data_IF_469336256192
#
_entry.id   IF_469336256192
#
_cell.length_a   1.000
_cell.length_b   1.000
_cell.length_c   1.000
_cell.angle_alpha   90.00
_cell.angle_beta   90.00
_cell.angle_gamma   90.00
#
_symmetry.space_group_name_H-M   'P 1'
#
loop_
_entity.id
_entity.type
_entity.pdbx_description
1 polymer ?
#
# COMPACT_ATOMS: atom_id res chain seq x y z
N UNK A 1 13.95 -10.45 -6.26
CA UNK A 1 13.79 -9.12 -7.46
C UNK A 1 14.11 -8.18 -6.93
N UNK A 2 15.49 -7.31 -7.06
CA UNK A 2 15.52 -6.24 -6.51
C UNK A 2 15.12 -4.85 -5.81
N UNK A 3 13.55 -5.07 -6.85
CA UNK A 3 12.34 -4.19 -6.28
C UNK A 3 12.09 -4.26 -4.68
N UNK A 4 11.65 -6.28 -4.68
CA UNK A 4 11.56 -6.28 -3.48
C UNK A 4 12.75 -6.19 -2.18
N UNK A 5 14.24 -5.87 -2.26
CA UNK A 5 14.61 -5.83 -1.59
C UNK A 5 14.85 -3.69 -1.09
N UNK A 6 14.21 -3.03 -2.06
CA UNK A 6 14.40 -1.98 -1.91
C UNK A 6 13.26 -1.59 -1.19
N UNK A 7 11.92 -2.20 -1.76
CA UNK A 7 10.85 -1.57 -0.63
C UNK A 7 10.66 -2.51 0.48
N UNK A 8 11.54 -3.50 0.78
CA UNK A 8 11.90 -4.32 2.52
C UNK A 8 12.94 -3.54 2.83
N UNK A 9 14.12 -3.10 2.51
CA UNK A 9 14.92 -1.71 2.88
C UNK A 9 13.83 0.00 3.13
N UNK A 10 13.39 0.39 2.48
CA UNK A 10 12.48 1.09 2.80
C UNK A 10 11.44 1.08 4.17
N UNK A 11 10.57 -0.21 3.68
CA UNK A 11 10.12 -1.05 4.88
C UNK A 11 10.62 -0.63 6.17
N UNK A 12 11.92 -1.35 6.74
CA UNK A 12 12.63 -1.35 7.66
C UNK A 12 12.89 -0.10 8.44
N UNK A 13 13.65 0.72 7.28
CA UNK A 13 13.76 2.51 7.38
C UNK A 13 12.51 3.19 8.01
N UNK A 14 11.64 3.27 7.71
CA UNK A 14 10.37 3.09 8.76
C UNK A 14 9.70 2.53 9.75
N UNK A 15 10.16 1.38 10.02
CA UNK A 15 9.72 0.93 10.76
C UNK A 15 11.38 1.74 12.35
N UNK A 16 12.27 1.48 11.78
CA UNK A 16 13.58 2.10 12.38
C UNK A 16 13.49 3.31 12.43
N UNK A 17 12.78 4.40 12.03
CA UNK A 17 12.57 5.96 12.59
C UNK A 17 13.05 6.36 11.42
N UNK A 18 13.84 6.23 10.38
CA UNK A 18 14.52 6.96 9.54
C UNK A 18 14.08 7.14 7.95
N UNK A 19 13.06 8.10 8.00
CA UNK A 19 12.00 8.22 7.38
C UNK A 19 12.89 8.39 5.63
N UNK A 20 14.17 9.47 6.19
CA UNK A 20 15.02 9.66 4.48
C UNK A 20 15.73 8.99 4.15
N UNK A 21 16.04 7.90 4.80
CA UNK A 21 16.65 6.75 4.51
C UNK A 21 15.71 5.74 3.49
N UNK A 22 14.13 5.97 4.32
CA UNK A 22 13.63 4.89 3.32
C UNK A 22 12.95 5.89 2.55
N UNK A 23 12.67 7.27 2.34
CA UNK A 23 12.63 7.75 0.78
C UNK A 23 13.43 7.63 -0.29
N UNK A 24 14.78 7.21 -0.31
CA UNK A 24 16.08 6.81 -1.15
C UNK A 24 15.66 5.64 -1.62
N UNK A 25 15.55 4.90 -0.19
CA UNK A 25 14.98 3.24 -1.14
C UNK A 25 13.85 3.34 -2.20
N UNK A 26 12.63 4.01 -1.44
CA UNK A 26 11.38 4.13 -2.32
C UNK A 26 11.50 4.67 -3.31
N UNK A 27 12.29 5.97 -3.67
CA UNK A 27 12.23 6.21 -4.88
C UNK A 27 13.19 5.46 -6.10
N UNK A 28 14.28 4.54 -5.63
CA UNK A 28 14.54 3.51 -6.55
C UNK A 28 13.80 2.43 -6.44
N UNK A 29 13.01 2.05 -5.82
CA UNK A 29 11.90 1.04 -5.95
C UNK A 29 11.29 1.44 -7.08
N UNK A 30 10.53 2.78 -6.85
CA UNK A 30 9.52 3.85 -7.79
C UNK A 30 10.12 3.63 -8.92
N UNK A 31 11.40 3.87 -9.11
CA UNK A 31 11.96 4.18 -10.75
C UNK A 31 12.31 2.71 -11.35
N UNK A 32 11.99 1.37 -10.63
CA UNK A 32 12.77 0.30 -10.83
C UNK A 32 10.85 -0.31 -10.90
N UNK A 33 9.89 -0.17 -10.58
CA UNK A 33 8.50 -0.57 -10.73
C UNK A 33 7.88 -0.15 -12.09
N UNK A 34 7.72 -0.84 -12.62
CA UNK A 34 7.11 -0.67 -13.77
C UNK A 34 5.76 -1.23 -14.27
N UNK A 35 5.39 -1.43 -15.25
CA UNK A 35 3.83 -2.14 -15.77
C UNK A 35 4.08 -3.39 -15.78
N UNK A 36 5.12 -4.04 -15.76
CA UNK A 36 5.66 -5.77 -16.01
C UNK A 36 5.18 -6.03 -14.02
N UNK A 37 5.45 -5.11 -13.14
CA UNK A 37 5.81 -5.57 -11.72
C UNK A 37 4.65 -7.01 -11.21
N UNK A 38 5.02 -7.47 -10.60
CA UNK A 38 4.11 -8.75 -10.33
C UNK A 38 3.25 -8.35 -9.21
N UNK A 39 1.91 -8.58 -8.77
CA UNK A 39 0.96 -8.25 -7.90
C UNK A 39 1.36 -8.36 -6.31
N UNK A 40 2.57 -9.26 -5.87
CA UNK A 40 3.18 -9.06 -4.52
C UNK A 40 3.71 -7.55 -4.27
N UNK A 41 4.82 -7.26 -5.35
CA UNK A 41 5.23 -6.15 -5.25
C UNK A 41 4.05 -4.92 -5.10
N UNK A 42 3.37 -5.16 -5.84
CA UNK A 42 2.19 -3.86 -5.86
C UNK A 42 1.56 -4.18 -4.11
N UNK A 43 1.30 -5.49 -3.90
CA UNK A 43 1.01 -5.05 -1.96
C UNK A 43 1.77 -4.93 -1.67
N UNK A 44 3.40 -5.37 -1.18
CA UNK A 44 4.30 -4.57 -0.55
C UNK A 44 4.49 -3.08 -0.33
N UNK A 45 4.17 -2.31 -1.87
CA UNK A 45 4.29 -1.02 -2.21
C UNK A 45 3.15 -0.73 -1.44
N UNK A 46 1.95 -1.49 -1.28
CA UNK A 46 0.66 -0.61 -0.55
C UNK A 46 1.46 -0.86 1.24
N UNK A 47 1.53 -2.03 1.55
CA UNK A 47 1.94 -1.70 3.17
C UNK A 47 3.05 -0.75 3.53
N UNK A 48 3.74 -0.02 2.38
CA UNK A 48 5.20 0.84 2.78
C UNK A 48 4.00 1.72 2.62
N UNK A 49 3.19 2.58 1.63
CA UNK A 49 2.26 3.17 1.50
C UNK A 49 1.75 3.84 3.06
N UNK A 50 1.40 2.50 3.66
CA UNK A 50 0.27 2.46 5.05
C UNK A 50 1.31 3.15 5.89
N UNK A 51 2.76 2.55 6.26
CA UNK A 51 3.55 2.89 7.08
C UNK A 51 4.01 4.61 6.95
N UNK A 52 4.33 5.01 5.64
CA UNK A 52 4.24 6.90 5.34
C UNK A 52 2.99 7.68 6.11
N UNK A 53 1.65 6.53 6.34
CA UNK A 53 0.64 7.50 7.39
C UNK A 53 1.16 7.62 8.73
N UNK A 54 2.16 7.37 9.48
CA UNK A 54 2.36 7.58 10.33
C UNK A 54 3.56 8.86 10.37
N UNK A 55 4.06 9.43 9.55
CA UNK A 55 5.11 10.35 8.95
C UNK A 55 3.85 11.68 7.88
N UNK A 56 2.75 11.67 8.32
CA UNK A 56 1.99 12.67 7.75
C UNK A 56 2.50 14.09 8.42
N UNK A 57 2.37 15.19 7.89
CA UNK A 57 3.24 16.64 8.13
C UNK A 57 4.02 16.61 7.67
N UNK A 58 5.28 15.54 7.30
CA UNK A 58 6.66 15.60 6.65
C UNK A 58 6.65 15.88 5.22
N UNK A 59 6.68 16.95 5.01
CA UNK A 59 6.88 18.03 3.21
C UNK A 59 7.56 16.22 2.45
N UNK A 60 9.09 15.99 2.70
CA UNK A 60 9.49 14.63 1.61
C UNK A 60 8.30 13.65 1.74
N UNK A 61 7.71 13.18 2.75
CA UNK A 61 7.10 12.07 2.80
C UNK A 61 5.90 12.14 2.06
N UNK A 62 5.05 13.33 1.60
CA UNK A 62 4.46 13.75 1.53
C UNK A 62 4.65 13.48 -0.23
N UNK A 63 5.26 14.53 -1.01
CA UNK A 63 5.69 14.36 -1.80
C UNK A 63 5.81 12.54 -2.37
N UNK A 64 6.65 11.70 -1.35
CA UNK A 64 7.00 10.83 -1.94
C UNK A 64 5.49 9.60 -1.80
N UNK A 65 4.45 10.21 -0.93
CA UNK A 65 2.93 9.43 -1.06
C UNK A 65 2.40 9.98 -2.04
N UNK A 66 2.30 10.81 -2.86
CA UNK A 66 2.03 11.38 -3.93
C UNK A 66 2.61 10.50 -5.48
N UNK A 67 4.12 10.26 -5.08
CA UNK A 67 4.64 9.57 -6.18
C UNK A 67 4.20 8.00 -6.20
N UNK A 68 4.07 7.14 -5.20
CA UNK A 68 3.77 6.21 -4.93
C UNK A 68 2.09 6.25 -5.30
N UNK A 69 1.53 7.07 -4.86
CA UNK A 69 -0.35 7.02 -5.75
C UNK A 69 -0.33 7.41 -7.16
N UNK A 70 0.66 7.89 -7.54
CA UNK A 70 0.65 8.11 -9.06
C UNK A 70 1.51 6.54 -9.42
N UNK A 71 2.18 5.99 -8.99
CA UNK A 71 2.68 4.62 -9.36
C UNK A 71 1.56 3.58 -9.16
N UNK A 72 0.63 3.32 -8.53
CA UNK A 72 0.42 2.13 -8.44
C UNK A 72 -1.16 2.70 -9.16
N UNK A 73 -0.99 1.28 -9.98
CA UNK A 73 -2.21 1.13 -10.76
C UNK A 73 -3.56 0.89 -9.82
N UNK A 74 -4.29 2.16 -10.45
CA UNK A 74 -5.84 2.22 -9.98
C UNK A 74 -6.45 0.98 -9.15
N UNK A 75 -6.46 0.64 -8.51
CA UNK A 75 -6.77 -0.37 -7.46
C UNK A 75 -8.27 -0.89 -8.20
N UNK A 76 -8.44 -2.24 -8.34
CA UNK A 76 -9.71 -2.46 -8.35
C UNK A 76 -10.76 -1.71 -7.66
N UNK A 77 -11.74 -0.59 -8.02
CA UNK A 77 -12.41 -0.07 -6.66
C UNK A 77 -13.25 -1.93 -6.03
N UNK A 78 -12.94 -1.17 -4.49
CA UNK A 78 -13.69 -2.92 -3.93
C UNK A 78 -15.03 -2.51 -4.19
N UNK A 79 -15.82 -3.47 -4.90
CA UNK A 79 -17.23 -3.44 -4.78
C UNK A 79 -17.60 -3.30 -3.60
N UNK A 80 -18.19 -1.89 -3.40
CA UNK A 80 -19.06 -1.81 -2.05
C UNK A 80 -20.22 -2.29 -2.33
N UNK A 81 -19.93 -3.23 -1.18
CA UNK A 81 -21.43 -3.91 -0.30
C UNK A 81 -22.28 -4.33 -0.99
N UNK A 82 -22.61 -5.83 -0.42
CA UNK A 82 -23.66 -6.43 -0.43
C UNK A 82 -23.78 -7.27 0.79
N UNK A 83 -23.65 -6.82 1.83
CA UNK A 83 -23.95 -7.76 3.59
C UNK A 83 -24.63 -6.75 3.97
N UNK A 84 -26.03 -6.69 4.44
CA UNK A 84 -26.98 -7.16 5.41
C UNK A 84 -28.31 -7.19 5.03
N UNK A 85 -28.76 -8.42 4.97
CA UNK A 85 -30.43 -8.77 5.59
C UNK A 85 -30.02 -9.67 6.14
N UNK A 86 -30.03 -10.05 7.22
CA UNK A 86 -30.79 -10.99 8.67
C UNK A 86 -32.50 -10.40 8.71
N UNK A 87 -32.64 -11.56 8.51
CA UNK A 87 -34.11 -11.43 8.91
C UNK A 87 -34.74 -13.01 9.27
N UNK A 88 -34.62 -13.45 10.40
CA UNK A 88 -34.77 -14.84 10.79
C UNK A 88 -36.59 -14.59 10.05
N UNK A 89 -36.96 -15.92 9.81
CA UNK A 89 -38.37 -16.23 9.41
C UNK A 89 -38.39 -17.79 9.93
N UNK A 90 -38.79 -18.26 10.99
CA UNK A 90 -38.62 -19.28 11.52
C UNK A 90 -40.34 -19.62 10.90
N UNK A 91 -40.84 -20.78 9.95
CA UNK A 91 -41.98 -20.84 9.78
C UNK A 91 -41.42 -22.61 9.75
N UNK A 92 -41.98 -22.79 11.42
CA UNK A 92 -42.44 -24.28 11.75
C UNK A 92 -44.02 -24.55 10.73
N UNK A 93 -43.61 -25.63 10.08
CA UNK A 93 -44.66 -26.02 9.84
C UNK A 93 -45.08 -27.26 10.37
N UNK A 94 -46.44 -27.48 10.15
CA UNK A 94 -47.83 -28.43 11.00
C UNK A 94 -47.76 -29.81 10.62
#
# INVERSE_FOLDING_TARGET
SKIFDYLSLASACFIGNDPEQADRYARLALMSIGENSSHRTWDRLREMYRLTGQYAGYARIEDLREQIQRALPKAPRPARGKGVKGAGAITRSV
#
